data_IF_524346031405
#
_entry.id   IF_524346031405
#
_cell.length_a   1.000
_cell.length_b   1.000
_cell.length_c   1.000
_cell.angle_alpha   90.00
_cell.angle_beta   90.00
_cell.angle_gamma   90.00
#
_symmetry.space_group_name_H-M   'P 1'
#
loop_
_entity.id
_entity.type
_entity.pdbx_description
1 polymer ?
#
# COMPACT_ATOMS: atom_id res chain seq x y z
N UNK A 1 -45.50 -44.68 11.48
CA UNK A 1 -44.62 -44.57 12.14
C UNK A 1 -44.12 -43.20 11.62
N UNK A 2 -44.09 -42.06 11.21
CA UNK A 2 -43.68 -40.71 10.85
C UNK A 2 -43.27 -39.73 11.72
N UNK A 3 -42.12 -39.38 12.16
CA UNK A 3 -41.30 -38.26 13.32
C UNK A 3 -41.15 -37.42 11.76
N UNK A 4 -42.46 -36.00 12.52
CA UNK A 4 -41.68 -34.95 11.54
C UNK A 4 -40.34 -34.03 12.53
N UNK A 5 -39.03 -33.90 11.69
CA UNK A 5 -38.05 -33.18 11.99
C UNK A 5 -38.28 -31.84 11.38
N UNK A 6 -39.43 -31.12 12.01
CA UNK A 6 -39.15 -29.58 11.39
C UNK A 6 -37.51 -29.13 11.53
N UNK A 7 -37.48 -28.53 10.41
CA UNK A 7 -36.09 -27.97 9.77
C UNK A 7 -36.24 -26.40 9.93
N UNK A 8 -36.63 -26.12 11.35
CA UNK A 8 -36.59 -25.10 12.19
C UNK A 8 -35.19 -24.05 11.56
N UNK A 9 -35.58 -23.34 10.69
CA UNK A 9 -34.69 -22.34 9.81
C UNK A 9 -34.48 -21.57 11.32
N UNK A 10 -32.50 -21.81 11.47
CA UNK A 10 -31.21 -20.55 12.46
C UNK A 10 -31.86 -19.88 12.26
N UNK A 11 -32.90 -18.78 12.51
CA UNK A 11 -33.25 -17.14 12.66
C UNK A 11 -31.94 -17.03 13.30
N UNK A 12 -30.50 -16.13 12.70
CA UNK A 12 -29.72 -15.64 13.86
C UNK A 12 -30.37 -14.22 14.18
N UNK A 13 -30.11 -14.03 15.13
CA UNK A 13 -31.18 -12.91 15.93
C UNK A 13 -30.16 -11.43 15.74
N UNK A 14 -30.35 -10.46 14.45
CA UNK A 14 -29.95 -9.27 14.58
C UNK A 14 -29.51 -8.60 13.50
N UNK A 15 -29.82 -9.33 12.30
CA UNK A 15 -29.76 -8.96 10.62
C UNK A 15 -29.54 -7.31 9.80
N UNK A 16 -30.76 -6.36 10.79
CA UNK A 16 -30.55 -5.69 9.63
C UNK A 16 -30.53 -3.84 10.52
N UNK A 17 -29.82 -3.84 11.64
CA UNK A 17 -30.05 -2.73 12.53
C UNK A 17 -28.84 -2.35 12.54
N UNK A 18 -27.87 -3.11 12.52
CA UNK A 18 -26.30 -3.16 12.55
C UNK A 18 -25.47 -2.98 11.31
N UNK A 19 -26.16 -2.83 10.58
CA UNK A 19 -25.63 -3.00 8.77
C UNK A 19 -25.44 -1.36 8.56
N UNK A 20 -24.24 -0.91 8.46
CA UNK A 20 -23.82 0.52 7.54
C UNK A 20 -23.57 0.72 6.41
N UNK A 21 -24.00 1.86 5.59
CA UNK A 21 -23.67 1.49 4.43
C UNK A 21 -22.59 2.45 4.12
N UNK A 22 -21.58 1.61 2.89
CA UNK A 22 -20.49 1.86 2.61
C UNK A 22 -20.44 1.54 1.24
N UNK A 23 -19.64 2.61 0.52
CA UNK A 23 -18.74 2.32 -1.02
C UNK A 23 -17.79 1.53 -0.83
N UNK A 24 -17.49 0.48 -1.28
CA UNK A 24 -16.05 -0.24 -1.84
C UNK A 24 -15.22 -0.08 -2.84
N UNK A 25 -14.72 0.93 -3.18
CA UNK A 25 -14.06 0.61 -4.50
C UNK A 25 -13.90 -0.89 -4.92
N UNK A 26 -14.26 -0.65 -6.05
CA UNK A 26 -13.58 -2.46 -6.81
C UNK A 26 -12.24 -2.37 -7.83
N UNK A 27 -11.85 -1.03 -7.83
CA UNK A 27 -10.87 -0.59 -9.07
C UNK A 27 -9.65 0.63 -8.46
N UNK A 28 -8.57 0.68 -8.82
CA UNK A 28 -7.94 1.77 -8.12
C UNK A 28 -7.45 1.85 -6.96
N UNK A 29 -6.69 3.17 -6.07
CA UNK A 29 -5.94 3.75 -5.23
C UNK A 29 -6.36 2.91 -3.95
N UNK A 30 -8.35 2.98 -3.89
CA UNK A 30 -9.04 3.39 -2.80
C UNK A 30 -9.47 1.50 -2.78
N UNK A 31 -8.95 0.56 -3.51
CA UNK A 31 -9.68 -0.76 -3.96
C UNK A 31 -9.68 -1.54 -2.31
N UNK A 32 -10.99 -1.80 -1.94
CA UNK A 32 -11.27 -2.77 -0.76
C UNK A 32 -11.22 -1.57 0.74
N UNK A 33 -10.81 -0.45 0.51
CA UNK A 33 -11.62 0.43 1.41
C UNK A 33 -12.78 0.55 1.29
N UNK A 34 -14.09 0.43 2.76
CA UNK A 34 -15.36 0.46 2.70
C UNK A 34 -14.99 2.14 3.21
N UNK A 35 -15.72 2.75 2.59
CA UNK A 35 -15.87 4.51 2.48
C UNK A 35 -17.18 4.41 3.59
N UNK A 36 -17.79 5.08 4.44
CA UNK A 36 -18.71 4.86 5.72
C UNK A 36 -19.49 6.05 4.56
N UNK A 37 -20.77 5.70 4.69
CA UNK A 37 -22.20 6.85 4.24
C UNK A 37 -22.37 7.18 5.70
N UNK A 38 -22.10 8.14 6.32
CA UNK A 38 -22.33 8.26 7.04
C UNK A 38 -23.19 9.65 7.21
N UNK A 39 -23.55 10.55 6.14
CA UNK A 39 -23.99 11.80 6.32
C UNK A 39 -25.37 11.30 5.36
N UNK A 40 -26.30 12.06 5.51
CA UNK A 40 -27.75 12.00 4.89
C UNK A 40 -27.62 12.41 3.67
N UNK A 41 -26.83 13.68 3.19
CA UNK A 41 -26.12 13.24 1.20
C UNK A 41 -24.76 13.31 1.59
N UNK A 42 -24.11 12.73 0.65
CA UNK A 42 -22.80 12.43 -0.32
C UNK A 42 -22.64 12.29 -1.37
N UNK A 43 -21.84 13.12 -1.75
CA UNK A 43 -21.61 13.99 -3.61
C UNK A 43 -20.39 13.21 -4.14
N UNK A 44 -20.11 12.13 -4.98
CA UNK A 44 -19.38 11.80 -5.91
C UNK A 44 -18.55 12.24 -6.75
N UNK A 45 -17.55 12.27 -7.39
CA UNK A 45 -17.36 13.42 -8.19
C UNK A 45 -15.61 13.74 -8.16
N UNK A 46 -15.04 14.25 -9.18
CA UNK A 46 -13.51 14.60 -9.45
C UNK A 46 -13.27 15.64 -8.31
N UNK A 47 -14.25 16.46 -8.55
CA UNK A 47 -13.48 17.67 -7.42
C UNK A 47 -13.41 17.55 -6.41
N UNK A 48 -12.23 18.18 -5.20
CA UNK A 48 -11.51 18.25 -3.95
C UNK A 48 -13.15 18.47 -3.17
N UNK A 49 -14.16 19.20 -3.45
CA UNK A 49 -15.14 19.55 -3.26
C UNK A 49 -16.35 18.07 -2.43
N UNK A 50 -16.00 17.05 -3.21
CA UNK A 50 -16.70 15.75 -3.27
C UNK A 50 -16.36 14.86 -2.28
N UNK A 51 -17.63 14.96 -1.28
CA UNK A 51 -17.51 13.76 -0.34
C UNK A 51 -16.63 12.55 -0.53
N UNK A 52 -17.01 11.58 -1.41
CA UNK A 52 -16.16 10.80 -2.14
C UNK A 52 -15.62 11.01 -3.79
N UNK A 53 -14.13 11.40 -3.39
CA UNK A 53 -13.68 11.74 -4.89
C UNK A 53 -12.86 10.74 -5.63
N UNK A 54 -13.57 10.61 -6.72
CA UNK A 54 -13.04 9.60 -7.89
C UNK A 54 -12.13 10.75 -9.03
N UNK A 55 -11.09 9.99 -8.81
CA UNK A 55 -9.70 11.04 -9.58
C UNK A 55 -9.67 10.27 -11.03
N UNK A 56 -10.24 10.75 -11.54
CA UNK A 56 -10.79 10.81 -13.04
C UNK A 56 -11.22 11.64 -13.85
N UNK A 57 -10.39 11.96 -15.20
CA UNK A 57 -11.08 13.19 -15.62
C UNK A 57 -12.62 12.96 -16.61
N UNK A 58 -13.08 11.46 -16.60
CA UNK A 58 -14.74 11.55 -17.43
C UNK A 58 -15.49 11.38 -15.94
N UNK A 59 -15.05 11.60 -14.60
CA UNK A 59 -16.06 11.55 -13.75
C UNK A 59 -16.53 13.54 -13.94
N UNK A 60 -17.48 13.77 -13.84
CA UNK A 60 -17.56 15.01 -13.61
C UNK A 60 -17.48 15.90 -12.49
N UNK A 61 -17.21 17.11 -11.88
CA UNK A 61 -16.65 17.99 -10.77
C UNK A 61 -17.35 17.02 -9.57
N UNK A 62 -18.75 17.56 -9.84
CA UNK A 62 -20.09 16.56 -8.76
C UNK A 62 -20.86 15.71 -9.77
N UNK A 63 -21.02 14.10 -9.16
CA UNK A 63 -21.31 13.18 -10.44
C UNK A 63 -22.14 12.69 -10.23
N UNK A 64 -22.73 11.96 -8.76
CA UNK A 64 -23.82 11.58 -8.13
C UNK A 64 -23.52 12.14 -7.16
N UNK A 65 -24.96 11.96 -6.46
CA UNK A 65 -25.32 12.01 -4.94
C UNK A 65 -25.96 10.73 -4.78
N UNK A 66 -25.34 10.66 -3.36
CA UNK A 66 -26.35 9.60 -2.59
C UNK A 66 -27.03 9.98 -1.89
N UNK A 67 -28.66 9.90 -1.40
CA UNK A 67 -29.20 10.51 -0.27
C UNK A 67 -29.64 9.22 0.58
N UNK A 68 -29.61 9.58 1.69
CA UNK A 68 -30.04 8.81 2.60
C UNK A 68 -31.54 8.93 3.18
N UNK A 69 -33.01 7.92 2.80
CA UNK A 69 -34.51 8.46 2.95
C UNK A 69 -34.90 7.77 4.03
N UNK A 70 -35.44 7.59 5.27
CA UNK A 70 -36.24 7.16 6.03
C UNK A 70 -37.73 6.72 5.62
N UNK A 71 -37.44 5.47 5.94
CA UNK A 71 -38.80 4.87 5.57
C UNK A 71 -39.96 5.09 6.78
N UNK A 72 -41.16 5.93 6.84
CA UNK A 72 -41.85 6.78 7.73
C UNK A 72 -42.47 5.32 8.27
N UNK A 73 -42.79 3.78 7.65
CA UNK A 73 -43.59 2.71 8.30
C UNK A 73 -42.75 1.81 8.34
N UNK A 74 -41.05 1.84 8.30
CA UNK A 74 -40.05 0.85 8.42
C UNK A 74 -39.26 1.31 9.72
N UNK A 75 -38.77 2.59 9.48
CA UNK A 75 -37.95 3.18 10.53
C UNK A 75 -36.59 2.66 9.38
N UNK A 76 -36.32 2.04 9.00
CA UNK A 76 -35.51 1.49 8.02
C UNK A 76 -35.13 2.93 6.79
N UNK A 77 -33.71 3.00 6.67
CA UNK A 77 -32.80 4.12 6.26
C UNK A 77 -33.15 2.97 4.81
N UNK A 78 -33.03 3.72 3.58
CA UNK A 78 -32.59 3.79 2.07
C UNK A 78 -32.26 4.86 1.58
N UNK A 79 -31.32 3.92 0.25
CA UNK A 79 -30.05 4.59 -0.12
C UNK A 79 -31.03 4.78 -1.80
N UNK A 80 -30.85 6.61 -2.07
CA UNK A 80 -31.17 6.47 -3.51
C UNK A 80 -29.95 7.35 -4.17
N UNK A 81 -29.30 6.57 -5.21
CA UNK A 81 -28.47 7.76 -6.22
C UNK A 81 -29.04 8.35 -7.04
N UNK A 82 -28.89 9.60 -7.35
CA UNK A 82 -29.49 10.62 -8.70
C UNK A 82 -28.11 11.24 -9.21
N UNK A 83 -28.18 11.36 -10.20
CA UNK A 83 -26.97 11.74 -11.39
C UNK A 83 -27.40 13.65 -11.33
N UNK A 84 -26.32 13.51 -11.49
CA UNK A 84 -26.23 15.52 -11.14
C UNK A 84 -25.96 15.41 -12.59
N UNK A 85 -26.54 15.42 -13.89
CA UNK A 85 -26.19 15.99 -15.08
C UNK A 85 -24.75 15.52 -15.45
N UNK A 86 -24.28 14.55 -15.14
CA UNK A 86 -22.71 14.06 -15.21
C UNK A 86 -22.76 14.15 -16.78
N UNK A 87 -21.49 14.54 -17.04
CA UNK A 87 -21.13 14.55 -18.71
C UNK A 87 -21.23 12.84 -19.21
N UNK A 88 -20.86 11.81 -18.67
CA UNK A 88 -21.16 10.57 -18.90
C UNK A 88 -22.07 9.56 -18.59
N UNK A 89 -22.62 10.21 -18.10
CA UNK A 89 -24.04 9.39 -16.93
C UNK A 89 -22.89 8.59 -15.61
N UNK A 90 -24.18 8.45 -14.74
CA UNK A 90 -23.99 7.42 -13.82
C UNK A 90 -24.84 6.02 -14.31
N UNK A 91 -24.01 4.92 -14.18
CA UNK A 91 -24.41 3.93 -14.42
C UNK A 91 -24.83 2.93 -13.09
N UNK A 92 -25.63 1.93 -12.94
CA UNK A 92 -25.97 1.15 -11.64
C UNK A 92 -26.24 -0.19 -12.10
N UNK A 93 -25.35 -1.26 -12.24
CA UNK A 93 -25.67 -2.67 -12.39
C UNK A 93 -25.77 -3.12 -14.07
N UNK A 94 -24.94 -1.88 -15.07
CA UNK A 94 -25.10 -1.72 -16.15
C UNK A 94 -25.66 -0.68 -16.42
N UNK A 95 -27.19 -0.42 -15.71
CA UNK A 95 -27.86 0.19 -16.97
C UNK A 95 -27.57 2.12 -16.32
N UNK A 96 -27.60 3.08 -17.36
CA UNK A 96 -27.57 4.40 -17.15
C UNK A 96 -28.86 4.81 -16.15
N UNK A 97 -28.79 5.66 -15.54
CA UNK A 97 -29.44 6.40 -14.49
C UNK A 97 -29.92 7.67 -13.92
N UNK A 98 -30.90 8.06 -14.03
CA UNK A 98 -31.65 9.45 -13.21
C UNK A 98 -31.23 9.78 -12.17
N UNK A 99 -31.98 8.22 -11.45
CA UNK A 99 -32.37 8.10 -10.21
C UNK A 99 -32.81 6.92 -9.89
N UNK A 100 -32.34 6.13 -9.24
CA UNK A 100 -32.63 4.50 -8.38
C UNK A 100 -32.95 4.48 -6.96
N UNK A 101 -32.89 3.83 -6.40
CA UNK A 101 -32.84 3.25 -4.93
C UNK A 101 -32.07 1.79 -5.21
N UNK A 102 -30.65 2.28 -4.04
CA UNK A 102 -29.65 1.47 -4.20
C UNK A 102 -29.55 0.09 -3.20
N UNK A 103 -29.85 -1.01 -3.73
CA UNK A 103 -29.55 -2.46 -2.66
C UNK A 103 -28.36 -2.93 -2.48
N UNK A 104 -28.54 -3.60 -1.77
CA UNK A 104 -26.93 -4.29 -1.14
C UNK A 104 -26.31 -4.92 -2.17
N UNK A 105 -24.93 -4.82 -2.73
CA UNK A 105 -24.32 -5.08 -4.05
C UNK A 105 -24.42 -4.59 -4.88
N UNK A 106 -25.56 -3.19 -5.13
CA UNK A 106 -25.54 -2.53 -6.34
C UNK A 106 -24.24 -2.22 -7.24
N UNK A 107 -23.88 -2.26 -8.48
CA UNK A 107 -22.54 -1.96 -8.85
C UNK A 107 -22.76 -0.53 -9.23
N UNK A 108 -22.27 0.48 -9.22
CA UNK A 108 -22.22 1.91 -9.35
C UNK A 108 -20.38 1.91 -9.99
N UNK A 109 -21.00 2.91 -11.37
CA UNK A 109 -19.99 3.29 -12.20
C UNK A 109 -19.79 4.60 -12.28
N UNK A 110 -18.66 5.22 -12.38
CA UNK A 110 -18.73 6.85 -12.66
C UNK A 110 -17.29 6.75 -12.78
N UNK A 111 -17.28 6.99 -14.61
CA UNK A 111 -16.35 7.33 -15.40
C UNK A 111 -15.44 5.79 -15.49
N UNK A 112 -14.24 5.40 -15.34
CA UNK A 112 -13.86 4.24 -15.48
C UNK A 112 -13.80 3.34 -13.79
N UNK A 113 -13.91 4.42 -12.33
CA UNK A 113 -14.21 3.64 -11.46
C UNK A 113 -15.50 2.78 -11.33
N UNK A 114 -15.04 1.74 -10.44
CA UNK A 114 -16.55 0.96 -10.57
C UNK A 114 -16.38 0.51 -9.05
N UNK A 115 -17.41 1.05 -8.53
CA UNK A 115 -18.16 1.08 -6.97
C UNK A 115 -18.75 -0.13 -6.69
N UNK A 116 -19.06 -0.31 -5.18
CA UNK A 116 -19.99 -1.47 -4.65
C UNK A 116 -21.08 -0.57 -3.76
N UNK A 117 -21.98 -0.76 -3.64
CA UNK A 117 -22.96 -0.02 -2.48
C UNK A 117 -22.84 -1.63 -1.16
N UNK A 118 -22.39 -1.07 -0.04
CA UNK A 118 -22.95 -2.30 0.44
C UNK A 118 -23.73 -1.72 1.76
N UNK A 119 -24.11 -2.78 2.73
CA UNK A 119 -24.41 -2.89 4.25
C UNK A 119 -23.86 -3.74 4.58
N UNK A 120 -22.61 -3.39 5.13
CA UNK A 120 -21.95 -4.10 6.05
C UNK A 120 -21.93 -4.13 7.45
N UNK A 121 -22.18 -5.54 8.17
CA UNK A 121 -22.29 -5.56 9.49
C UNK A 121 -20.84 -5.50 10.02
N UNK A 122 -20.57 -5.71 11.42
CA UNK A 122 -19.09 -5.67 12.21
C UNK A 122 -18.43 -6.72 11.24
N UNK A 123 -18.42 -7.70 11.18
CA UNK A 123 -17.97 -9.20 10.55
C UNK A 123 -17.51 -8.54 8.83
N UNK A 124 -18.40 -7.89 8.64
CA UNK A 124 -18.05 -7.60 6.94
C UNK A 124 -16.85 -6.47 6.94
N UNK A 125 -16.77 -5.16 7.93
CA UNK A 125 -16.37 -4.56 8.03
C UNK A 125 -14.48 -4.74 8.49
N UNK A 126 -14.66 -5.86 9.56
CA UNK A 126 -13.57 -6.78 10.22
C UNK A 126 -13.24 -7.52 8.65
N UNK A 127 -13.64 -8.53 8.06
CA UNK A 127 -13.33 -8.78 7.13
C UNK A 127 -12.57 -8.19 5.47
N UNK A 128 -13.11 -6.91 5.39
CA UNK A 128 -12.76 -5.87 4.47
C UNK A 128 -11.14 -5.43 4.90
N UNK A 129 -11.43 -5.12 6.60
CA UNK A 129 -10.21 -4.62 6.95
C UNK A 129 -8.92 -5.54 7.02
N UNK A 130 -9.12 -6.63 6.53
CA UNK A 130 -8.27 -7.98 6.93
C UNK A 130 -7.85 -7.73 5.35
N UNK A 131 -8.75 -7.89 4.46
CA UNK A 131 -8.55 -7.54 2.98
C UNK A 131 -7.43 -6.73 2.28
N UNK A 132 -7.93 -5.27 2.76
CA UNK A 132 -7.24 -4.35 3.24
C UNK A 132 -6.02 -4.25 3.50
N UNK A 133 -5.70 -4.93 5.03
CA UNK A 133 -4.43 -4.97 5.19
C UNK A 133 -3.37 -5.83 4.51
N UNK A 134 -3.78 -7.26 3.53
CA UNK A 134 -3.26 -8.40 2.79
C UNK A 134 -2.83 -7.57 1.39
N UNK A 135 -3.88 -6.44 0.75
CA UNK A 135 -3.24 -5.33 -0.04
C UNK A 135 -2.09 -4.62 -0.30
N UNK A 136 -2.05 -3.94 1.13
CA UNK A 136 -1.47 -2.86 1.68
C UNK A 136 0.05 -3.06 2.52
N UNK A 137 0.14 -4.15 3.12
CA UNK A 137 1.40 -4.99 3.72
C UNK A 137 1.56 -6.12 3.25
N UNK A 138 3.44 -5.76 3.46
CA UNK A 138 3.77 -7.62 2.87
C UNK A 138 3.74 -8.59 4.10
N UNK A 139 2.92 -9.40 3.41
CA UNK A 139 2.96 -10.56 5.15
C UNK A 139 3.60 -11.25 5.79
N UNK A 140 5.07 -11.28 5.32
CA UNK A 140 5.94 -11.66 5.68
C UNK A 140 6.98 -10.81 6.75
N UNK A 141 7.07 -9.38 5.95
CA UNK A 141 8.01 -8.39 6.97
C UNK A 141 6.79 -7.20 7.81
N UNK A 142 5.71 -7.09 7.10
CA UNK A 142 4.25 -6.01 7.73
C UNK A 142 4.74 -4.87 7.10
N UNK A 143 5.98 -4.53 6.40
CA UNK A 143 6.02 -3.28 5.94
C UNK A 143 5.18 -3.69 4.80
N UNK A 144 4.68 -1.94 4.28
CA UNK A 144 4.35 -1.91 2.66
C UNK A 144 4.31 -2.93 1.75
N UNK A 145 3.67 -3.40 0.73
CA UNK A 145 4.01 -3.81 -0.44
C UNK A 145 4.15 -2.80 -1.14
N UNK A 146 5.40 -3.28 -2.36
CA UNK A 146 5.64 -2.37 -3.43
C UNK A 146 4.87 -1.39 -4.21
N UNK A 147 3.79 -2.24 -4.46
CA UNK A 147 2.46 -0.94 -5.19
C UNK A 147 2.09 -0.14 -4.41
N UNK A 148 1.46 -0.38 -2.99
CA UNK A 148 1.20 0.33 -1.75
C UNK A 148 2.29 1.70 -1.79
N UNK A 149 3.88 1.33 -1.54
CA UNK A 149 4.84 2.38 -1.88
C UNK A 149 4.77 3.21 -2.84
N UNK A 150 4.55 2.91 -3.85
CA UNK A 150 4.51 3.52 -4.85
C UNK A 150 3.02 4.61 -4.87
N UNK A 151 1.92 3.79 -4.14
CA UNK A 151 0.50 4.52 -4.11
C UNK A 151 1.13 6.13 -3.19
N UNK A 152 1.60 5.34 -2.11
CA UNK A 152 2.25 6.66 -1.00
C UNK A 152 3.74 7.58 -1.31
N UNK A 153 4.34 6.82 -2.01
CA UNK A 153 5.38 8.48 -3.06
C UNK A 153 4.87 9.13 -3.82
N UNK A 154 3.91 8.49 -4.64
CA UNK A 154 3.12 9.78 -5.79
C UNK A 154 2.72 10.80 -4.97
N UNK A 155 1.83 10.21 -3.94
CA UNK A 155 1.06 11.29 -2.81
C UNK A 155 1.88 12.43 -2.33
N UNK A 156 3.06 11.72 -1.48
CA UNK A 156 4.08 12.32 -1.10
C UNK A 156 4.70 13.83 -2.20
N UNK A 157 5.07 12.94 -3.07
CA UNK A 157 5.95 14.01 -3.96
C UNK A 157 4.99 15.08 -4.55
N UNK A 158 3.55 14.54 -4.69
CA UNK A 158 2.23 15.72 -5.42
C UNK A 158 2.73 17.04 -4.02
N UNK A 159 2.51 16.06 -3.04
CA UNK A 159 2.32 17.37 -1.50
C UNK A 159 3.79 17.96 -1.30
N UNK A 160 4.48 16.96 -1.40
CA UNK A 160 6.28 17.77 -1.14
C UNK A 160 6.26 18.79 -2.34
N UNK A 161 5.78 18.91 -3.55
CA UNK A 161 6.32 19.88 -4.34
C UNK A 161 5.31 21.14 -4.31
N UNK A 162 4.12 21.04 -3.72
CA UNK A 162 3.33 22.29 -3.10
C UNK A 162 3.51 22.36 -2.04
N UNK A 163 3.88 22.34 -0.81
CA UNK A 163 4.55 21.94 0.41
C UNK A 163 6.04 23.07 0.49
N UNK A 164 7.01 22.69 -0.72
CA UNK A 164 8.82 22.98 -1.11
C UNK A 164 9.15 22.08 -0.13
N UNK A 165 8.52 20.98 0.00
CA UNK A 165 9.52 20.20 1.37
C UNK A 165 10.14 18.80 0.96
N UNK A 166 11.81 18.79 1.24
CA UNK A 166 12.02 17.55 0.59
C UNK A 166 12.07 16.38 1.08
N UNK A 167 11.87 15.01 0.76
CA UNK A 167 12.31 14.06 1.30
C UNK A 167 13.22 13.13 0.49
N UNK A 168 13.64 11.72 1.31
CA UNK A 168 14.46 10.95 0.25
C UNK A 168 14.35 9.57 0.07
N UNK A 169 14.55 9.09 -1.09
CA UNK A 169 14.07 7.81 -1.33
C UNK A 169 15.25 6.89 -1.01
N UNK A 170 15.19 5.83 -0.25
CA UNK A 170 15.75 4.88 -0.14
C UNK A 170 15.82 3.57 -0.88
N UNK A 171 16.64 2.66 -1.71
CA UNK A 171 16.95 1.37 -2.23
C UNK A 171 17.52 0.33 -1.52
N UNK A 172 17.06 -0.78 -0.89
CA UNK A 172 18.10 -1.16 -0.26
C UNK A 172 17.99 -3.13 -0.74
N UNK A 173 19.54 -3.20 -0.54
CA UNK A 173 18.98 -5.12 -0.92
C UNK A 173 20.12 -5.87 -0.06
N UNK A 174 19.62 -7.15 0.28
CA UNK A 174 20.24 -7.86 1.67
C UNK A 174 21.55 -8.48 0.55
N UNK A 175 22.75 -8.20 1.13
CA UNK A 175 24.13 -8.63 0.57
C UNK A 175 23.72 -10.06 1.22
N UNK A 176 24.26 -11.00 -0.14
CA UNK A 176 24.62 -12.60 -0.53
C UNK A 176 23.11 -13.37 0.39
N UNK A 177 21.95 -12.74 0.29
CA UNK A 177 20.68 -13.27 0.22
C UNK A 177 20.67 -15.02 0.05
N UNK A 178 20.95 -14.82 -1.23
CA UNK A 178 20.59 -16.48 -1.46
C UNK A 178 21.33 -17.36 -0.97
N UNK A 179 23.06 -17.29 -0.17
CA UNK A 179 23.70 -18.21 0.48
C UNK A 179 23.02 -18.13 1.82
N UNK A 180 22.36 -17.33 2.47
CA UNK A 180 21.41 -17.89 3.48
C UNK A 180 20.37 -19.07 3.30
N UNK A 181 19.56 -19.04 1.72
CA UNK A 181 18.65 -19.77 1.75
C UNK A 181 19.20 -21.02 1.11
N UNK A 182 20.98 -21.02 0.47
CA UNK A 182 21.32 -22.37 0.09
C UNK A 182 21.91 -23.15 1.16
N UNK A 183 22.33 -22.33 2.51
CA UNK A 183 23.36 -22.89 3.52
C UNK A 183 21.71 -23.51 4.25
N UNK A 184 21.20 -22.59 4.91
CA UNK A 184 20.05 -22.55 5.76
C UNK A 184 18.17 -22.71 5.75
N UNK A 185 18.51 -23.00 4.44
CA UNK A 185 16.96 -23.20 3.58
C UNK A 185 15.84 -22.26 3.88
N UNK A 186 14.81 -21.81 3.09
CA UNK A 186 14.02 -21.03 2.47
C UNK A 186 13.43 -20.39 3.59
N UNK A 187 12.84 -21.51 4.81
CA UNK A 187 12.32 -21.00 6.30
C UNK A 187 13.00 -19.88 6.96
N UNK A 188 14.68 -20.34 6.92
CA UNK A 188 15.54 -19.79 7.80
C UNK A 188 15.56 -18.34 7.13
N UNK A 189 15.32 -18.17 5.53
CA UNK A 189 15.51 -17.00 4.69
C UNK A 189 14.43 -16.01 5.20
N UNK A 190 13.14 -16.83 4.99
CA UNK A 190 11.81 -15.76 5.63
C UNK A 190 12.40 -15.41 6.80
N UNK A 191 12.09 -16.15 7.61
CA UNK A 191 12.79 -15.49 8.84
C UNK A 191 13.45 -14.11 9.31
N UNK A 192 14.94 -14.64 8.25
CA UNK A 192 15.45 -13.38 7.97
C UNK A 192 15.43 -12.25 7.69
N UNK A 193 13.93 -12.22 6.32
CA UNK A 193 13.61 -11.15 6.18
C UNK A 193 12.83 -10.60 6.96
N UNK A 194 11.73 -10.96 7.95
CA UNK A 194 10.91 -10.85 8.89
C UNK A 194 11.61 -10.03 9.73
N UNK A 195 12.88 -10.68 10.24
CA UNK A 195 14.00 -9.82 11.01
C UNK A 195 14.32 -8.52 11.01
N UNK A 196 15.08 -8.51 9.26
CA UNK A 196 15.22 -6.98 8.56
C UNK A 196 13.99 -6.15 8.60
N UNK A 197 13.14 -6.75 8.19
CA UNK A 197 11.84 -5.66 8.22
C UNK A 197 11.50 -5.17 9.17
N UNK A 198 11.75 -5.78 10.62
CA UNK A 198 11.76 -5.05 12.40
C UNK A 198 12.59 -4.63 12.11
N UNK A 199 14.11 -4.67 11.80
CA UNK A 199 15.35 -3.64 12.10
C UNK A 199 14.85 -2.60 10.66
N UNK A 200 14.72 -2.52 10.08
CA UNK A 200 14.20 -1.41 9.01
C UNK A 200 13.46 -0.25 10.15
N UNK A 201 12.49 -1.16 10.38
CA UNK A 201 11.09 0.05 11.22
C UNK A 201 11.52 0.39 12.33
N UNK A 202 12.30 -0.19 12.97
CA UNK A 202 12.88 0.39 14.39
C UNK A 202 14.24 1.03 14.11
N UNK A 203 14.84 1.42 13.00
CA UNK A 203 15.92 2.20 12.16
C UNK A 203 14.95 3.80 11.79
N UNK A 204 13.66 3.57 11.63
CA UNK A 204 12.99 4.88 10.75
C UNK A 204 12.67 5.35 12.00
N UNK A 205 12.11 6.84 11.62
CA UNK A 205 11.25 8.08 12.30
C UNK A 205 10.16 7.44 12.67
N UNK A 206 8.99 8.34 13.29
CA UNK A 206 7.82 7.67 13.34
C UNK A 206 7.24 8.50 11.87
N UNK A 207 6.27 8.44 10.79
CA UNK A 207 5.85 9.05 10.39
C UNK A 207 7.11 8.54 8.56
N UNK A 208 7.70 8.05 9.07
CA UNK A 208 8.97 7.56 7.47
C UNK A 208 8.24 6.19 6.87
N UNK A 209 8.23 5.60 5.91
CA UNK A 209 7.49 4.80 5.07
C UNK A 209 8.65 3.46 4.61
N UNK A 210 8.32 2.44 4.99
CA UNK A 210 9.39 1.72 4.43
C UNK A 210 8.21 0.48 3.96
N UNK A 211 9.14 -0.32 2.89
CA UNK A 211 8.18 -1.42 2.03
C UNK A 211 9.14 -2.32 1.59
N UNK A 212 8.55 -3.55 1.48
CA UNK A 212 9.17 -4.36 0.76
C UNK A 212 9.05 -4.77 -0.97
N UNK A 213 9.84 -4.24 -1.65
CA UNK A 213 10.00 -3.99 -3.00
C UNK A 213 9.98 -5.34 -3.78
N UNK A 214 10.66 -6.36 -3.13
CA UNK A 214 10.41 -8.10 -3.31
C UNK A 214 11.34 -8.63 -3.60
N UNK A 215 11.36 -9.61 -3.42
CA UNK A 215 12.11 -10.95 -2.91
C UNK A 215 12.97 -10.22 -1.87
N UNK A 216 14.21 -10.27 -1.73
CA UNK A 216 15.04 -9.51 -1.15
C UNK A 216 15.69 -7.93 -0.65
N UNK A 217 15.22 -6.82 -1.47
CA UNK A 217 14.79 -5.79 -1.77
C UNK A 217 13.96 -5.26 -1.13
N UNK A 218 13.95 -3.99 -0.09
CA UNK A 218 13.42 -2.81 0.63
C UNK A 218 13.22 -1.53 -0.02
N UNK A 219 12.49 -0.72 0.20
CA UNK A 219 12.56 0.44 0.06
C UNK A 219 11.94 1.05 1.44
N UNK A 220 12.40 2.79 1.17
CA UNK A 220 11.75 3.49 1.59
C UNK A 220 11.82 5.00 1.36
N UNK A 221 10.87 5.97 2.11
CA UNK A 221 11.36 7.19 1.64
C UNK A 221 10.68 8.20 2.81
N UNK A 222 11.57 9.06 3.35
CA UNK A 222 12.03 9.68 4.45
C UNK A 222 11.57 11.16 4.46
N UNK A 223 10.44 11.41 5.30
CA UNK A 223 9.36 12.55 5.18
C UNK A 223 10.92 13.77 5.83
N UNK A 224 10.85 14.52 5.24
CA UNK A 224 11.19 16.04 5.88
C UNK A 224 12.40 15.86 5.87
N UNK A 225 13.42 15.12 5.37
CA UNK A 225 14.77 14.73 5.01
C UNK A 225 15.18 15.51 3.55
N UNK A 226 16.38 16.00 3.89
CA UNK A 226 17.15 16.46 3.24
C UNK A 226 18.48 15.57 2.87
N UNK A 227 18.85 15.55 1.59
CA UNK A 227 19.90 14.49 1.65
C UNK A 227 21.08 14.01 2.58
N UNK A 228 21.39 15.01 3.28
CA UNK A 228 22.75 14.68 4.60
C UNK A 228 21.51 13.79 5.45
N UNK A 229 20.20 13.88 5.91
CA UNK A 229 19.51 13.19 6.84
C UNK A 229 19.14 12.13 6.14
N UNK A 230 18.95 12.07 5.10
CA UNK A 230 18.44 10.58 4.51
C UNK A 230 19.59 9.71 4.37
N UNK A 231 20.92 10.38 4.22
CA UNK A 231 22.35 9.45 4.08
C UNK A 231 22.65 8.61 5.79
N UNK A 232 21.98 9.80 6.90
CA UNK A 232 22.51 9.82 8.38
C UNK A 232 21.34 7.97 8.66
N UNK A 233 20.33 8.60 8.01
CA UNK A 233 19.06 7.46 8.46
C UNK A 233 19.21 6.23 7.43
N UNK A 234 19.60 6.01 6.08
CA UNK A 234 20.41 4.91 5.71
C UNK A 234 21.30 4.29 6.81
N UNK A 235 22.59 4.90 6.99
CA UNK A 235 23.67 4.64 7.29
C UNK A 235 23.02 3.93 9.28
N UNK A 236 22.03 4.41 9.49
CA UNK A 236 21.27 3.71 10.76
C UNK A 236 20.61 2.21 10.14
N UNK A 237 20.05 2.04 9.30
CA UNK A 237 19.60 0.74 8.81
C UNK A 237 20.75 -0.03 8.67
N UNK A 238 21.75 0.86 7.67
CA UNK A 238 22.48 -0.06 7.90
C UNK A 238 23.33 -0.83 8.63
N UNK A 239 24.12 -0.05 9.58
CA UNK A 239 24.76 -0.85 10.85
C UNK A 239 23.81 -1.23 11.79
N UNK A 240 22.45 -0.78 11.87
CA UNK A 240 21.28 -1.56 12.52
C UNK A 240 21.03 -3.25 12.08
N UNK A 241 21.16 -3.16 10.98
CA UNK A 241 21.09 -4.99 9.61
C UNK A 241 22.47 -5.73 10.16
N UNK A 242 23.73 -4.91 10.04
CA UNK A 242 24.97 -5.49 10.20
C UNK A 242 25.17 -6.28 12.33
N UNK A 243 24.79 -4.77 12.91
CA UNK A 243 24.90 -5.46 14.22
C UNK A 243 24.12 -6.59 14.49
N UNK A 244 22.92 -6.68 13.96
CA UNK A 244 21.68 -7.84 14.30
C UNK A 244 22.35 -8.99 14.04
N UNK A 245 21.98 -9.60 15.46
CA UNK A 245 22.30 -11.46 15.17
C UNK A 245 21.00 -11.96 14.62
N UNK A 246 20.93 -12.70 13.46
CA UNK A 246 19.59 -12.96 12.85
C UNK A 246 19.56 -14.44 13.53
N UNK A 247 17.81 -15.25 13.30
CA UNK A 247 17.84 -16.84 14.12
C UNK A 247 18.44 -17.38 12.61
N UNK A 248 19.16 -18.53 12.89
CA UNK A 248 19.67 -19.35 12.03
C UNK A 248 19.19 -21.32 12.52
N UNK A 249 17.76 -21.13 12.52
CA UNK A 249 17.42 -23.12 13.18
C UNK A 249 16.56 -23.05 12.00
N UNK A 250 17.64 -24.55 11.81
CA UNK A 250 17.12 -25.68 10.50
C UNK A 250 15.89 -26.64 11.43
N UNK A 251 15.14 -26.68 10.76
CA UNK A 251 14.05 -27.76 11.21
C UNK A 251 14.58 -29.42 10.70
N UNK A 252 14.50 -29.45 11.68
CA UNK A 252 15.39 -31.27 11.95
C UNK A 252 16.48 -31.83 12.09
N UNK A 253 17.73 -30.57 12.75
CA UNK A 253 18.73 -30.82 13.35
C UNK A 253 18.39 -30.90 14.82
N UNK A 254 18.51 -32.25 15.22
CA UNK A 254 18.09 -32.80 16.98
C UNK A 254 18.86 -31.78 17.75
N UNK A 255 19.96 -31.17 17.31
CA UNK A 255 21.09 -30.32 18.27
C UNK A 255 20.17 -28.86 18.14
N UNK A 256 19.97 -29.01 19.58
CA UNK A 256 19.74 -27.31 20.27
C UNK A 256 20.43 -26.45 20.04
N UNK A 257 21.06 -25.94 18.83
CA UNK A 257 22.00 -24.86 19.07
C UNK A 257 21.22 -23.58 18.35
N UNK A 258 20.96 -23.10 19.54
CA UNK A 258 20.78 -21.30 19.04
C UNK A 258 21.61 -20.51 18.03
N UNK A 259 21.44 -21.53 16.89
CA UNK A 259 22.23 -21.26 15.68
C UNK A 259 22.37 -19.33 15.22
N UNK A 260 23.10 -18.49 15.52
CA UNK A 260 22.81 -16.92 14.81
C UNK A 260 23.46 -16.73 13.60
N UNK A 261 23.14 -15.84 12.81
CA UNK A 261 24.27 -15.60 11.28
C UNK A 261 23.93 -14.45 11.32
N UNK A 262 25.29 -13.36 10.72
CA UNK A 262 24.95 -11.82 10.14
C UNK A 262 24.88 -11.87 9.05
N UNK A 263 24.07 -11.00 8.34
CA UNK A 263 24.05 -10.15 7.19
C UNK A 263 24.54 -9.14 6.85
N UNK A 264 24.68 -8.31 5.80
CA UNK A 264 24.67 -6.77 5.86
C UNK A 264 23.40 -6.65 4.73
N UNK A 265 23.17 -5.27 4.53
CA UNK A 265 22.40 -4.74 3.36
C UNK A 265 23.80 -3.47 2.50
N UNK A 266 23.02 -3.51 1.35
CA UNK A 266 23.59 -2.68 0.59
C UNK A 266 22.38 -1.34 0.48
N UNK A 267 22.53 -0.17 0.31
CA UNK A 267 21.74 1.01 0.39
C UNK A 267 21.86 2.36 -0.90
N UNK A 268 20.96 2.24 -1.70
CA UNK A 268 21.44 3.56 -2.54
C UNK A 268 20.16 4.56 -1.99
N UNK A 269 20.68 5.88 -1.92
CA UNK A 269 19.95 7.27 -1.78
C UNK A 269 19.78 7.97 -2.67
N UNK A 270 18.59 8.37 -2.91
CA UNK A 270 18.05 9.80 -3.52
C UNK A 270 17.51 10.47 -3.02
N UNK A 271 17.44 11.99 -3.56
CA UNK A 271 16.25 13.34 -2.58
C UNK A 271 15.32 14.07 -3.89
N UNK A 272 14.42 14.44 -3.13
CA UNK A 272 13.41 15.12 -3.79
C UNK A 272 13.77 16.36 -3.37
N UNK A 273 13.73 17.47 -4.15
CA UNK A 273 13.92 17.55 -5.73
C UNK A 273 15.01 17.85 -6.33
N UNK A 274 16.06 17.97 -5.71
CA UNK A 274 17.40 17.55 -6.15
C UNK A 274 18.19 17.27 -7.16
N UNK A 275 17.53 15.54 -7.20
CA UNK A 275 17.70 14.89 -7.93
C UNK A 275 16.87 14.45 -9.37
N UNK A 276 15.57 14.51 -8.76
CA UNK A 276 14.49 14.58 -9.56
C UNK A 276 13.36 15.34 -9.23
N UNK A 277 12.13 15.57 -9.60
CA UNK A 277 10.64 15.82 -9.48
C UNK A 277 10.00 14.39 -9.23
N UNK A 278 10.02 13.47 -10.74
CA UNK A 278 9.63 12.49 -10.69
C UNK A 278 9.82 11.70 -9.83
N UNK A 279 8.72 10.97 -9.15
CA UNK A 279 8.58 9.81 -7.76
C UNK A 279 9.25 8.60 -8.28
N UNK A 280 8.93 8.25 -9.78
CA UNK A 280 9.72 6.81 -10.45
C UNK A 280 10.89 7.17 -10.50
N UNK A 281 11.43 8.37 -10.84
CA UNK A 281 13.27 8.81 -11.84
C UNK A 281 13.63 8.41 -10.06
N UNK A 282 12.99 8.93 -9.02
CA UNK A 282 14.13 9.46 -8.24
C UNK A 282 14.20 7.43 -7.52
N UNK A 283 12.98 6.97 -7.49
CA UNK A 283 13.45 5.29 -7.20
C UNK A 283 14.68 4.87 -8.10
N UNK A 284 14.26 4.92 -9.47
CA UNK A 284 15.36 4.71 -10.35
C UNK A 284 17.10 5.08 -9.95
N UNK A 285 17.10 6.13 -9.15
CA UNK A 285 18.44 7.08 -9.15
C UNK A 285 18.93 6.33 -7.98
N UNK A 286 17.71 6.38 -7.16
CA UNK A 286 18.64 5.30 -5.73
C UNK A 286 18.92 3.93 -5.96
N UNK A 287 18.43 2.98 -6.85
CA UNK A 287 18.51 1.85 -7.30
C UNK A 287 20.24 1.94 -8.08
N UNK A 288 20.04 3.06 -8.71
CA UNK A 288 21.38 3.47 -9.39
C UNK A 288 22.39 3.19 -8.53
N UNK A 289 22.30 4.27 -6.97
CA UNK A 289 22.97 4.49 -6.13
C UNK A 289 23.08 2.65 -5.53
N UNK A 290 22.10 1.97 -4.88
CA UNK A 290 22.27 1.08 -4.47
C UNK A 290 23.12 -0.29 -5.64
N UNK A 291 23.06 -0.21 -6.85
CA UNK A 291 23.87 -0.56 -7.28
C UNK A 291 25.20 -0.40 -7.73
N UNK A 292 25.64 0.96 -7.23
CA UNK A 292 26.98 1.52 -6.83
C UNK A 292 27.64 1.01 -5.30
N UNK A 293 26.55 1.06 -4.71
CA UNK A 293 27.11 0.31 -2.95
C UNK A 293 27.38 -1.27 -3.39
N UNK A 294 26.85 -2.22 -3.93
CA UNK A 294 26.87 -3.29 -4.40
C UNK A 294 27.89 -3.56 -5.01
N UNK A 295 28.48 -2.99 -5.70
CA UNK A 295 29.92 -2.92 -6.70
C UNK A 295 30.97 -2.43 -6.02
N UNK A 296 30.86 -1.50 -5.32
CA UNK A 296 31.98 -0.81 -4.22
C UNK A 296 32.52 -1.59 -2.98
N UNK A 297 31.78 -3.00 -3.04
CA UNK A 297 32.34 -4.01 -1.90
C UNK A 297 30.69 -4.43 -0.87
N UNK A 298 29.26 -3.94 -1.45
CA UNK A 298 28.54 -4.02 -0.23
C UNK A 298 28.54 -3.34 1.05
N UNK A 299 27.80 -3.86 1.59
CA UNK A 299 27.63 -3.26 3.38
C UNK A 299 28.12 -1.81 3.24
N UNK A 300 27.55 -1.00 2.56
CA UNK A 300 27.46 0.50 2.69
C UNK A 300 26.36 1.22 1.81
N UNK A 301 26.53 2.69 1.99
CA UNK A 301 25.20 3.78 1.37
C UNK A 301 26.39 4.40 0.68
N UNK A 302 25.81 4.48 -0.63
CA UNK A 302 25.61 4.83 -1.07
C UNK A 302 24.49 6.34 -1.97
N UNK A 303 25.29 7.67 -1.85
CA UNK A 303 24.27 8.90 -2.59
C UNK A 303 23.61 8.96 -4.21
N UNK A 304 23.17 8.84 -4.82
CA UNK A 304 23.06 9.52 -6.29
C UNK A 304 23.65 10.33 -6.44
N UNK A 305 23.75 11.47 -5.91
CA UNK A 305 24.46 13.28 -6.29
C UNK A 305 25.48 13.04 -5.65
N UNK A 306 26.66 12.29 -5.56
CA UNK A 306 27.76 12.20 -4.54
C UNK A 306 28.84 11.38 -5.74
N UNK A 307 29.39 12.20 -6.65
CA UNK A 307 30.93 11.79 -7.18
C UNK A 307 31.10 12.65 -7.50
N UNK A 308 32.44 13.36 -6.63
CA UNK A 308 33.74 14.27 -7.40
C UNK A 308 34.52 13.61 -8.62
N UNK A 309 33.93 12.42 -8.68
CA UNK A 309 35.18 11.12 -9.37
C UNK A 309 34.43 10.16 -10.18
N UNK A 310 33.62 10.35 -11.34
CA UNK A 310 33.03 9.47 -12.41
C UNK A 310 32.33 10.59 -13.52
N UNK A 311 33.12 11.15 -14.04
CA UNK A 311 32.85 11.83 -15.76
C UNK A 311 33.40 10.79 -16.63
N UNK A 312 33.89 9.40 -16.39
CA UNK A 312 34.48 8.41 -17.28
C UNK A 312 33.60 7.54 -17.43
N UNK A 313 32.66 6.94 -16.87
CA UNK A 313 32.23 5.42 -16.93
C UNK A 313 30.92 5.15 -17.77
N UNK A 314 30.32 6.25 -18.10
CA UNK A 314 28.68 6.34 -18.21
C UNK A 314 28.76 5.83 -19.92
N UNK A 315 29.50 5.08 -20.27
CA UNK A 315 29.25 4.17 -21.72
C UNK A 315 29.30 2.54 -20.67
N UNK A 316 27.90 2.26 -20.67
CA UNK A 316 27.55 0.73 -20.80
C UNK A 316 26.64 0.41 -19.51
N UNK A 317 25.02 0.63 -19.81
CA UNK A 317 23.80 0.26 -19.19
C UNK A 317 23.82 -0.72 -20.33
N UNK A 318 23.62 -2.41 -20.23
CA UNK A 318 23.14 -2.97 -20.71
C UNK A 318 21.68 -3.41 -20.51
N UNK A 319 21.01 -3.39 -21.68
CA UNK A 319 19.44 -3.14 -22.14
C UNK A 319 19.07 -4.98 -21.33
N UNK A 320 18.33 -4.27 -20.22
CA UNK A 320 17.09 -5.77 -19.43
C UNK A 320 16.64 -6.44 -20.53
N UNK A 321 16.60 -7.59 -21.25
CA UNK A 321 16.31 -8.09 -22.23
C UNK A 321 15.06 -9.19 -21.37
N UNK A 322 13.63 -9.02 -21.75
CA UNK A 322 12.90 -9.57 -21.85
C UNK A 322 12.54 -10.89 -20.96
#
# INVERSE_FOLDING_TARGET
MSENFDKETLKIPGRDRDRRPALVFLSGELLAVPIPLERDEVILGRALEADVRVNDARASRLHARITTERDDSTGFARYRITDLGSTNGTIVNGQLITDVLLQDGDKIVIGEHLLRFDMLDEIDREFQRHIHRLLVHDELTGLLTSKSFFSELRREAARAEAESRPFCVLMMDLDHFKQVNDNYGHLVGNQTLEEVGGVIMRSLRAGDVAARFGGEEFAAFLLDAQYAQGVVAAERVRAGVEEHLFAAKRHGSAELEDRTLRITISIGVSAFPDDAQDPIELVELADTALYRAKRGGRNRVCAYSHTPAEDEDQTQLPSRQE
#
